data_IF_307697691241
#
_entry.id   IF_307697691241
#
_cell.length_a   1.000
_cell.length_b   1.000
_cell.length_c   1.000
_cell.angle_alpha   90.00
_cell.angle_beta   90.00
_cell.angle_gamma   90.00
#
_symmetry.space_group_name_H-M   'P 1'
#
loop_
_entity.id
_entity.type
_entity.pdbx_description
1 polymer ?
#
# COMPACT_ATOMS: atom_id res chain seq x y z
N UNK A 1 37.16 -40.67 13.68
CA UNK A 1 36.06 -40.15 12.24
C UNK A 1 35.28 -38.80 13.51
N UNK A 2 34.25 -38.40 14.64
CA UNK A 2 34.05 -38.04 15.17
C UNK A 2 34.33 -36.80 15.01
N UNK A 3 36.19 -36.38 14.69
CA UNK A 3 36.75 -34.97 14.71
C UNK A 3 36.45 -34.59 13.33
N UNK A 4 37.31 -35.54 12.30
CA UNK A 4 36.97 -35.17 11.13
C UNK A 4 35.76 -34.40 10.61
N UNK A 5 34.28 -35.42 11.40
CA UNK A 5 32.87 -34.90 10.75
C UNK A 5 32.33 -33.51 10.98
N UNK A 6 32.91 -32.76 12.66
CA UNK A 6 33.05 -32.05 12.90
C UNK A 6 33.76 -31.09 12.29
N UNK A 7 34.57 -30.79 11.43
CA UNK A 7 35.43 -30.02 10.77
C UNK A 7 34.90 -29.88 9.08
N UNK A 8 34.54 -31.11 8.51
CA UNK A 8 33.53 -31.12 7.60
C UNK A 8 32.26 -29.82 7.68
N UNK A 9 31.38 -30.20 8.33
CA UNK A 9 30.11 -29.57 8.38
C UNK A 9 30.71 -27.90 9.17
N UNK A 10 31.56 -27.63 9.84
CA UNK A 10 31.92 -26.25 10.07
C UNK A 10 32.39 -25.69 8.74
N UNK A 11 33.14 -26.41 8.04
CA UNK A 11 33.61 -25.97 6.65
C UNK A 11 32.53 -25.44 5.34
N UNK A 12 31.61 -26.57 5.61
CA UNK A 12 30.51 -26.11 4.95
C UNK A 12 29.08 -25.08 5.05
N UNK A 13 29.19 -25.19 6.18
CA UNK A 13 28.33 -23.73 7.12
C UNK A 13 28.65 -22.29 6.57
N UNK A 14 30.49 -22.58 6.70
CA UNK A 14 31.22 -21.47 6.17
C UNK A 14 31.07 -20.79 5.04
N UNK A 15 30.97 -21.98 4.07
CA UNK A 15 30.68 -21.82 3.04
C UNK A 15 29.43 -21.02 2.41
N UNK A 16 28.28 -21.94 3.12
CA UNK A 16 26.98 -21.31 2.69
C UNK A 16 26.63 -20.01 3.34
N UNK A 17 27.41 -19.75 4.27
CA UNK A 17 27.62 -18.37 4.78
C UNK A 17 28.08 -17.36 3.86
N UNK A 18 29.21 -17.58 2.88
CA UNK A 18 29.97 -16.69 2.56
C UNK A 18 28.70 -16.79 0.77
N UNK A 19 28.22 -17.18 0.17
CA UNK A 19 27.34 -17.00 -0.73
C UNK A 19 25.57 -16.11 -0.78
N UNK A 20 25.80 -16.36 0.37
CA UNK A 20 24.36 -15.15 1.31
C UNK A 20 25.03 -13.76 1.07
N UNK A 21 25.13 -13.49 -0.51
CA UNK A 21 25.50 -11.59 -0.70
C UNK A 21 23.60 -11.67 -0.89
N UNK A 22 23.37 -11.04 0.01
CA UNK A 22 21.45 -10.46 -0.33
C UNK A 22 21.99 -9.50 -1.33
N UNK A 23 22.26 -9.04 -2.26
CA UNK A 23 22.38 -8.62 -3.36
C UNK A 23 21.03 -7.87 -3.53
N UNK A 24 20.77 -6.08 -2.74
CA UNK A 24 19.99 -5.62 -2.77
C UNK A 24 20.08 -5.13 -4.32
N UNK A 25 18.74 -5.93 -5.64
CA UNK A 25 19.03 -5.37 -6.71
C UNK A 25 18.29 -4.43 -6.99
N UNK A 26 18.99 -2.92 -6.06
CA UNK A 26 18.12 -1.40 -6.48
C UNK A 26 18.47 -0.97 -8.38
N UNK A 27 16.43 -1.31 -8.86
CA UNK A 27 16.22 -0.99 -9.85
C UNK A 27 16.67 0.71 -10.10
N UNK A 28 17.27 0.58 -11.04
CA UNK A 28 17.50 1.93 -11.56
C UNK A 28 16.41 1.87 -13.31
N UNK A 29 15.84 2.80 -12.96
CA UNK A 29 15.06 3.11 -14.01
C UNK A 29 15.77 3.37 -15.39
N UNK A 30 16.09 2.48 -16.63
CA UNK A 30 16.11 2.92 -17.71
C UNK A 30 15.07 3.81 -18.54
N UNK A 31 15.44 4.81 -19.10
CA UNK A 31 14.80 5.46 -19.63
C UNK A 31 13.81 6.36 -19.16
N UNK A 32 13.53 6.64 -17.91
CA UNK A 32 12.48 7.39 -17.09
C UNK A 32 12.00 8.47 -17.16
N UNK A 33 13.05 8.92 -18.14
CA UNK A 33 13.16 10.67 -18.39
C UNK A 33 13.02 10.93 -19.60
N UNK A 34 12.57 11.59 -20.35
CA UNK A 34 12.48 12.10 -21.49
C UNK A 34 12.27 13.33 -21.67
N UNK A 35 13.63 14.14 -22.52
CA UNK A 35 13.41 15.74 -23.09
C UNK A 35 13.07 15.60 -24.16
N UNK A 36 11.19 16.43 -24.11
CA UNK A 36 10.56 16.52 -25.26
C UNK A 36 11.16 17.76 -25.99
N UNK A 37 11.80 18.99 -25.48
CA UNK A 37 12.29 20.05 -26.18
C UNK A 37 13.23 21.01 -24.99
N UNK A 38 14.11 21.56 -25.85
CA UNK A 38 14.33 21.60 -27.28
C UNK A 38 15.04 20.32 -28.08
N UNK A 39 14.94 20.47 -29.42
CA UNK A 39 15.11 19.50 -30.56
C UNK A 39 16.74 18.72 -30.17
N UNK A 40 17.21 19.71 -29.83
CA UNK A 40 18.88 19.20 -29.74
C UNK A 40 19.55 18.68 -28.67
N UNK A 41 18.44 18.50 -27.95
CA UNK A 41 18.81 17.84 -26.57
C UNK A 41 17.53 16.74 -25.99
N UNK A 42 16.72 16.29 -27.46
CA UNK A 42 15.31 15.12 -27.54
C UNK A 42 16.16 14.53 -27.24
N UNK A 43 15.86 13.35 -26.15
CA UNK A 43 15.91 11.67 -26.18
C UNK A 43 15.86 11.44 -25.11
N UNK A 44 15.91 10.40 -24.70
CA UNK A 44 15.30 9.47 -23.02
C UNK A 44 16.76 9.22 -22.51
N UNK A 45 16.63 9.43 -21.18
CA UNK A 45 17.61 9.54 -20.08
C UNK A 45 17.27 8.28 -18.89
N UNK A 46 18.65 8.00 -18.19
CA UNK A 46 17.71 7.14 -16.86
C UNK A 46 17.98 8.34 -15.82
N UNK A 47 17.17 7.82 -15.20
CA UNK A 47 16.80 8.30 -13.55
C UNK A 47 16.37 7.47 -12.64
N UNK A 48 17.15 7.72 -11.85
CA UNK A 48 16.09 6.78 -10.28
C UNK A 48 15.38 7.61 -9.60
N UNK A 49 13.74 7.07 -10.10
CA UNK A 49 12.20 7.87 -9.26
C UNK A 49 12.81 7.47 -7.91
N UNK A 50 12.58 8.58 -7.09
CA UNK A 50 12.59 8.03 -5.50
C UNK A 50 11.02 7.36 -4.84
N UNK A 51 11.90 6.78 -3.95
CA UNK A 51 10.40 5.73 -2.91
C UNK A 51 9.76 6.80 -2.59
N UNK A 52 9.67 8.18 -2.54
CA UNK A 52 8.55 8.95 -1.80
C UNK A 52 7.92 9.97 -2.90
N UNK A 53 6.94 10.62 -2.79
CA UNK A 53 6.39 11.68 -3.36
C UNK A 53 5.72 11.52 -4.58
N UNK A 54 6.84 10.41 -5.06
CA UNK A 54 5.53 10.04 -6.37
C UNK A 54 3.92 9.50 -6.37
N UNK A 55 2.93 10.49 -7.64
CA UNK A 55 1.81 9.92 -7.32
C UNK A 55 1.42 8.58 -7.55
N UNK A 56 1.06 7.91 -6.73
CA UNK A 56 1.01 6.08 -6.62
C UNK A 56 0.21 5.47 -7.28
N UNK A 57 0.82 5.97 -8.85
CA UNK A 57 0.17 5.55 -9.80
C UNK A 57 0.92 5.36 -11.02
N UNK A 58 1.66 4.11 -11.26
CA UNK A 58 2.05 4.22 -12.82
C UNK A 58 1.72 5.09 -14.15
N UNK A 59 2.47 6.07 -14.05
CA UNK A 59 2.04 7.57 -14.94
C UNK A 59 3.25 8.29 -15.26
N UNK A 60 2.76 9.19 -15.64
CA UNK A 60 3.55 10.28 -16.78
C UNK A 60 3.05 11.77 -16.46
N UNK A 61 4.24 12.51 -16.38
CA UNK A 61 3.49 13.97 -16.23
C UNK A 61 4.98 14.38 -17.25
N UNK A 62 4.20 15.26 -18.23
CA UNK A 62 4.73 16.75 -18.69
C UNK A 62 5.13 17.77 -18.08
N UNK A 63 6.46 18.14 -17.86
CA UNK A 63 6.51 19.89 -16.97
C UNK A 63 7.83 20.37 -17.82
N UNK A 64 7.85 22.00 -17.17
CA UNK A 64 8.48 22.96 -17.99
C UNK A 64 9.98 22.66 -17.12
N UNK A 65 10.80 22.44 -17.10
CA UNK A 65 11.95 22.50 -16.27
C UNK A 65 12.40 23.87 -16.05
N UNK A 66 12.19 23.94 -14.80
CA UNK A 66 13.20 25.89 -14.02
C UNK A 66 13.95 25.12 -13.19
N UNK A 67 15.36 26.08 -13.33
CA UNK A 67 16.26 26.03 -12.29
C UNK A 67 16.39 27.47 -11.20
N UNK A 68 16.49 26.80 -10.01
CA UNK A 68 15.97 28.08 -9.20
C UNK A 68 17.47 28.81 -9.05
N UNK A 69 17.42 30.30 -8.81
CA UNK A 69 18.79 31.03 -8.69
C UNK A 69 20.07 30.73 -7.56
N UNK A 70 21.08 31.34 -8.01
CA UNK A 70 22.44 30.73 -7.58
C UNK A 70 22.58 30.49 -6.30
N UNK A 71 21.54 31.14 -5.12
CA UNK A 71 21.54 31.00 -3.76
C UNK A 71 20.34 29.97 -2.93
N UNK A 72 20.07 29.04 -4.13
CA UNK A 72 18.98 28.14 -3.69
C UNK A 72 19.02 27.20 -4.56
N UNK A 73 19.76 26.21 -4.93
CA UNK A 73 19.91 25.66 -5.93
C UNK A 73 19.78 23.84 -5.50
N UNK A 74 20.72 23.79 -4.59
CA UNK A 74 20.16 22.85 -3.46
C UNK A 74 18.84 22.30 -3.00
N UNK A 75 17.88 23.70 -3.25
CA UNK A 75 16.82 23.36 -2.14
C UNK A 75 16.17 22.92 -0.53
N UNK A 76 17.62 23.21 0.02
CA UNK A 76 17.68 22.71 1.49
C UNK A 76 16.94 23.66 2.19
N UNK A 77 16.85 25.18 1.65
CA UNK A 77 16.08 25.88 2.40
C UNK A 77 14.50 26.43 1.98
N UNK A 78 13.64 26.44 2.47
CA UNK A 78 12.32 26.72 2.35
C UNK A 78 12.20 28.16 1.03
N UNK A 79 11.16 28.40 -0.11
CA UNK A 79 11.93 29.38 -0.69
C UNK A 79 10.75 30.17 -0.41
N UNK A 80 10.42 31.62 -0.77
CA UNK A 80 9.16 32.75 -0.39
C UNK A 80 8.45 31.92 -0.86
N UNK A 81 7.24 32.27 -0.61
CA UNK A 81 5.56 32.03 -1.48
C UNK A 81 5.74 30.73 -2.26
N UNK A 82 5.10 30.97 -3.25
CA UNK A 82 5.22 29.80 -4.86
C UNK A 82 5.78 30.39 -5.74
N UNK A 83 6.82 30.29 -6.31
CA UNK A 83 7.54 31.12 -7.13
C UNK A 83 7.59 29.81 -8.33
N UNK A 84 7.31 28.56 -7.93
CA UNK A 84 7.25 27.85 -8.94
C UNK A 84 6.05 27.38 -8.85
N UNK A 85 4.76 27.85 -8.49
CA UNK A 85 3.51 27.64 -8.93
C UNK A 85 3.53 27.85 -10.75
N UNK A 86 2.83 26.39 -11.27
CA UNK A 86 2.43 27.17 -12.98
C UNK A 86 1.78 28.06 -12.62
N UNK A 87 1.78 29.03 -13.39
CA UNK A 87 0.69 30.17 -14.52
C UNK A 87 -0.05 29.91 -15.21
N UNK A 88 0.96 28.60 -15.95
CA UNK A 88 -0.16 27.92 -17.15
C UNK A 88 -0.35 26.51 -16.62
N UNK A 89 -1.60 25.98 -18.19
CA UNK A 89 -1.45 24.76 -17.79
C UNK A 89 -0.55 23.77 -17.83
N UNK A 90 0.90 24.10 -17.75
CA UNK A 90 2.06 22.58 -18.03
C UNK A 90 2.68 23.33 -16.51
N UNK A 91 2.64 21.48 -15.49
CA UNK A 91 3.70 21.79 -14.75
C UNK A 91 4.93 21.86 -14.81
N UNK A 92 5.64 22.92 -13.29
CA UNK A 92 6.80 23.11 -13.18
C UNK A 92 7.61 21.64 -12.74
N UNK A 93 8.50 21.47 -13.27
CA UNK A 93 9.92 20.74 -12.56
C UNK A 93 10.94 21.34 -12.40
N UNK A 94 11.06 20.85 -10.65
CA UNK A 94 12.61 22.15 -10.33
C UNK A 94 13.36 21.08 -10.39
N UNK A 95 14.84 21.75 -11.06
CA UNK A 95 15.68 21.25 -11.23
C UNK A 95 16.82 21.65 -10.10
N UNK A 96 17.38 20.50 -9.13
CA UNK A 96 18.24 21.02 -8.21
C UNK A 96 19.01 20.47 -7.95
N UNK A 97 20.60 20.58 -7.52
CA UNK A 97 21.73 20.26 -7.19
C UNK A 97 21.43 19.25 -5.81
N UNK A 98 22.14 17.87 -6.42
CA UNK A 98 22.91 17.02 -5.32
C UNK A 98 23.39 17.86 -3.73
N UNK A 99 23.54 17.80 -2.80
CA UNK A 99 24.32 18.04 -1.73
C UNK A 99 23.68 19.48 -0.51
N UNK A 100 24.30 19.36 0.66
CA UNK A 100 23.73 20.04 1.74
C UNK A 100 22.59 19.59 3.06
N UNK A 101 21.90 18.31 2.17
CA UNK A 101 20.57 17.95 2.80
C UNK A 101 20.00 16.68 2.45
N UNK A 102 19.08 16.04 2.96
CA UNK A 102 18.59 15.05 2.47
C UNK A 102 17.53 15.29 1.03
N UNK A 103 17.68 14.05 -0.20
CA UNK A 103 16.48 14.29 -1.23
C UNK A 103 14.88 14.48 -0.56
N UNK A 104 14.48 14.19 0.37
CA UNK A 104 12.99 14.47 0.88
C UNK A 104 13.37 15.75 1.46
N UNK A 105 13.69 16.05 1.69
CA UNK A 105 13.74 17.73 2.29
C UNK A 105 13.92 18.53 1.23
N UNK A 106 14.68 18.52 0.00
CA UNK A 106 14.65 18.72 -1.46
C UNK A 106 13.18 18.91 -1.90
N UNK A 107 12.67 17.77 -1.72
CA UNK A 107 11.23 17.34 -2.62
C UNK A 107 9.94 18.30 -1.67
N UNK A 108 10.29 18.85 -0.25
CA UNK A 108 9.46 19.04 0.05
C UNK A 108 9.88 20.13 0.01
N UNK A 109 10.65 21.23 0.20
CA UNK A 109 10.94 22.39 -0.01
C UNK A 109 10.68 22.71 -1.61
N UNK A 110 10.59 22.30 -2.82
CA UNK A 110 10.14 22.00 -3.74
C UNK A 110 8.59 22.40 -4.11
N UNK A 111 7.84 21.30 -3.84
CA UNK A 111 6.62 21.06 -3.10
C UNK A 111 5.90 22.37 -2.53
N UNK A 112 6.43 23.16 -1.77
CA UNK A 112 5.76 24.37 -0.94
C UNK A 112 6.17 24.92 -1.55
N UNK A 113 7.01 25.40 -2.56
CA UNK A 113 7.28 26.48 -3.48
C UNK A 113 6.30 26.32 -4.85
N UNK A 114 5.60 25.24 -4.88
CA UNK A 114 4.97 24.78 -5.86
C UNK A 114 5.03 24.58 -7.24
N UNK A 115 6.39 23.61 -7.03
CA UNK A 115 6.60 22.54 -7.99
C UNK A 115 5.83 21.40 -7.99
N UNK A 116 5.86 20.90 -9.55
CA UNK A 116 4.86 19.73 -9.35
C UNK A 116 5.90 18.71 -9.81
N UNK A 117 7.14 18.67 -9.36
CA UNK A 117 8.47 17.35 -9.48
C UNK A 117 9.21 18.07 -9.44
N UNK A 118 10.63 16.83 -8.96
CA UNK A 118 11.75 17.60 -8.71
C UNK A 118 12.52 16.92 -9.55
N UNK A 119 14.01 17.46 -9.89
CA UNK A 119 14.69 16.57 -10.74
C UNK A 119 15.85 16.60 -10.27
N UNK A 120 17.00 15.99 -9.37
CA UNK A 120 17.51 15.94 -8.43
C UNK A 120 18.95 15.91 -9.82
N UNK A 121 19.78 16.62 -9.76
CA UNK A 121 21.14 16.32 -10.35
C UNK A 121 22.11 16.36 -9.37
N UNK A 122 22.71 14.91 -9.63
CA UNK A 122 24.00 14.84 -9.36
C UNK A 122 25.74 15.26 -9.38
N UNK A 123 26.02 15.37 -8.63
CA UNK A 123 27.08 16.05 -8.75
C UNK A 123 28.31 15.52 -8.82
N UNK A 124 28.85 14.36 -8.32
CA UNK A 124 29.55 13.53 -8.88
C UNK A 124 29.32 12.57 -10.20
N UNK A 125 30.26 11.74 -11.03
CA UNK A 125 30.25 11.12 -12.12
C UNK A 125 29.95 9.58 -11.53
N UNK A 126 29.16 8.92 -10.97
CA UNK A 126 29.07 7.60 -10.30
C UNK A 126 27.41 7.42 -11.00
N UNK A 127 27.15 5.87 -10.60
CA UNK A 127 26.57 5.07 -11.40
C UNK A 127 25.18 5.82 -10.26
N UNK A 128 23.71 5.97 -11.17
CA UNK A 128 22.55 5.96 -10.03
C UNK A 128 22.10 5.54 -9.09
N UNK A 129 21.61 6.29 -8.11
CA UNK A 129 21.19 5.55 -6.64
C UNK A 129 20.14 6.00 -6.23
N UNK A 130 19.61 4.71 -5.53
CA UNK A 130 18.57 5.19 -5.32
C UNK A 130 17.85 6.23 -4.28
N UNK A 131 17.10 7.13 -4.31
CA UNK A 131 16.66 8.14 -3.50
C UNK A 131 15.92 7.69 -1.92
N UNK A 132 16.52 6.87 -1.19
CA UNK A 132 15.50 6.32 -0.09
C UNK A 132 15.47 7.26 0.95
N UNK A 133 14.53 6.60 1.94
CA UNK A 133 14.50 7.43 2.67
C UNK A 133 15.23 7.20 4.21
N UNK A 134 15.82 7.89 4.77
CA UNK A 134 17.14 6.94 5.85
C UNK A 134 15.88 6.76 7.01
N UNK A 135 16.08 5.13 7.14
CA UNK A 135 15.77 4.60 8.21
C UNK A 135 15.55 5.14 9.86
N UNK A 136 16.62 5.61 9.84
CA UNK A 136 17.01 6.39 11.13
C UNK A 136 16.31 7.88 11.62
N UNK A 137 15.57 8.41 10.75
CA UNK A 137 14.86 9.71 10.91
C UNK A 137 13.59 10.00 11.43
N UNK A 138 13.17 9.22 12.61
CA UNK A 138 11.92 9.43 13.52
C UNK A 138 11.30 10.55 13.37
N UNK A 139 12.01 11.71 13.24
CA UNK A 139 11.72 12.90 13.21
C UNK A 139 11.23 13.87 12.21
N UNK A 140 10.93 13.47 10.33
CA UNK A 140 10.83 14.03 10.08
C UNK A 140 9.51 13.49 9.32
N UNK A 141 8.36 14.55 10.37
CA UNK A 141 7.19 14.54 10.02
C UNK A 141 6.86 15.14 8.52
N UNK A 142 7.39 15.03 7.24
CA UNK A 142 6.76 15.94 6.23
C UNK A 142 7.17 14.96 5.48
N UNK A 143 7.91 13.79 5.65
CA UNK A 143 7.89 13.03 4.47
C UNK A 143 7.12 12.13 3.81
N UNK A 144 6.13 11.71 4.67
CA UNK A 144 4.49 11.38 4.50
C UNK A 144 3.46 12.37 3.55
N UNK A 145 4.28 13.69 3.83
CA UNK A 145 3.42 14.90 3.07
C UNK A 145 3.66 14.83 1.51
N UNK A 146 5.11 14.68 1.43
CA UNK A 146 5.25 14.89 -0.47
C UNK A 146 4.74 14.06 -1.30
N UNK A 147 4.01 14.85 -2.17
CA UNK A 147 2.92 14.24 -3.31
C UNK A 147 3.66 14.78 -4.79
N UNK A 148 4.88 15.34 -4.74
CA UNK A 148 5.24 15.54 -5.82
C UNK A 148 6.56 14.48 -6.12
N UNK A 149 6.32 13.56 -7.73
CA UNK A 149 7.07 12.61 -7.95
C UNK A 149 9.07 13.36 -8.45
N UNK A 150 9.84 12.27 -8.07
CA UNK A 150 11.34 12.84 -7.92
C UNK A 150 12.14 12.47 -8.12
N UNK A 151 12.96 12.40 -8.76
CA UNK A 151 14.13 11.71 -9.74
C UNK A 151 15.58 12.53 -9.72
N UNK A 152 16.44 11.16 -9.61
CA UNK A 152 17.56 11.57 -9.28
C UNK A 152 18.15 11.34 -10.83
N UNK A 153 19.04 12.19 -11.59
CA UNK A 153 19.46 12.23 -12.80
C UNK A 153 21.26 12.15 -13.13
N UNK A 154 21.86 11.37 -13.31
CA UNK A 154 23.10 11.85 -13.30
C UNK A 154 23.91 13.10 -13.95
N UNK A 155 25.23 13.38 -13.37
CA UNK A 155 25.66 14.84 -13.45
C UNK A 155 25.96 14.92 -14.78
N UNK A 156 26.24 14.48 -16.09
CA UNK A 156 25.99 14.87 -17.41
C UNK A 156 24.60 15.30 -17.87
N UNK A 157 23.45 14.81 -17.43
CA UNK A 157 22.12 15.43 -18.14
C UNK A 157 21.69 16.25 -17.24
N UNK A 158 22.23 16.19 -15.86
CA UNK A 158 21.72 18.23 -15.33
C UNK A 158 22.55 19.07 -15.31
N UNK A 159 23.92 18.99 -16.02
CA UNK A 159 24.69 20.08 -16.73
C UNK A 159 24.09 19.88 -18.17
N UNK A 160 23.68 19.35 -18.71
CA UNK A 160 22.65 19.19 -19.85
C UNK A 160 21.63 20.06 -19.99
N UNK A 161 20.63 20.17 -19.15
CA UNK A 161 19.29 20.71 -19.08
C UNK A 161 19.52 22.23 -18.34
N UNK A 162 20.72 22.17 -17.18
CA UNK A 162 21.13 24.06 -16.97
C UNK A 162 21.90 24.43 -18.32
N UNK A 163 22.53 24.24 -18.95
CA UNK A 163 23.51 24.45 -20.17
C UNK A 163 21.93 25.16 -21.14
N UNK A 164 20.90 24.47 -21.31
CA UNK A 164 19.65 24.68 -22.31
C UNK A 164 18.96 25.57 -21.68
N UNK A 165 18.79 25.64 -19.84
CA UNK A 165 18.02 26.51 -19.56
C UNK A 165 18.87 28.18 -19.46
N UNK A 166 20.04 28.27 -19.69
CA UNK A 166 21.14 29.09 -19.80
C UNK A 166 20.97 29.99 -20.78
N UNK A 167 20.74 29.24 -21.89
CA UNK A 167 20.72 29.65 -23.13
C UNK A 167 19.83 30.35 -23.40
N UNK A 168 19.16 30.73 -22.79
CA UNK A 168 17.35 31.17 -22.59
C UNK A 168 16.80 31.41 -24.51
N UNK A 169 16.40 30.46 -24.66
CA UNK A 169 15.76 30.09 -26.22
C UNK A 169 14.42 30.43 -25.71
N UNK A 170 13.94 30.97 -26.67
CA UNK A 170 12.08 31.15 -26.72
C UNK A 170 11.78 29.61 -26.49
N UNK A 171 12.50 28.65 -26.76
CA UNK A 171 12.15 27.28 -26.31
C UNK A 171 12.12 26.68 -24.82
N UNK A 172 10.74 26.64 -23.96
CA UNK A 172 11.12 26.06 -22.93
C UNK A 172 11.86 24.82 -22.41
N UNK A 173 12.43 24.35 -22.11
CA UNK A 173 12.86 22.94 -21.78
C UNK A 173 11.99 21.99 -20.81
N UNK A 174 10.99 21.20 -21.88
CA UNK A 174 10.06 20.53 -21.85
C UNK A 174 10.87 19.08 -21.43
N UNK A 175 9.99 18.43 -20.42
CA UNK A 175 10.87 17.43 -20.31
C UNK A 175 9.11 16.20 -19.96
N UNK A 176 9.28 14.76 -20.06
CA UNK A 176 7.95 14.11 -19.77
C UNK A 176 8.68 13.11 -18.61
N UNK A 177 8.45 13.07 -17.54
CA UNK A 177 8.59 11.70 -16.39
C UNK A 177 7.70 10.76 -16.07
N UNK A 178 8.53 9.44 -16.53
CA UNK A 178 7.72 8.37 -16.56
C UNK A 178 8.62 7.01 -15.67
N UNK A 179 7.44 6.73 -14.67
CA UNK A 179 7.83 6.11 -13.42
C UNK A 179 6.50 5.14 -13.45
N UNK A 180 5.83 4.57 -14.82
CA UNK A 180 5.25 3.19 -15.21
C UNK A 180 6.00 2.01 -14.06
N UNK A 181 7.37 2.03 -14.65
CA UNK A 181 8.15 0.93 -14.44
C UNK A 181 8.91 0.72 -12.88
N UNK A 182 8.47 1.63 -11.78
CA UNK A 182 8.84 2.40 -10.56
C UNK A 182 7.95 1.02 -9.98
N UNK A 183 7.36 0.31 -9.92
CA UNK A 183 6.66 -0.88 -9.42
C UNK A 183 6.84 -1.89 -9.77
N UNK A 184 7.69 -2.70 -8.41
CA UNK A 184 8.33 -4.21 -8.71
C UNK A 184 7.24 -5.23 -9.07
N UNK A 185 7.56 -5.89 -10.06
CA UNK A 185 6.83 -6.63 -11.52
C UNK A 185 7.84 -8.21 -11.06
N UNK A 186 7.42 -8.72 -9.54
CA UNK A 186 8.03 -10.24 -8.94
C UNK A 186 7.74 -11.19 -10.06
N UNK A 187 6.75 -11.19 -10.41
CA UNK A 187 5.65 -11.76 -11.30
C UNK A 187 4.87 -11.47 -12.14
N UNK A 188 3.77 -11.82 -12.99
CA UNK A 188 2.33 -11.36 -13.47
C UNK A 188 1.11 -11.22 -12.65
N UNK A 189 1.44 -11.21 -11.01
CA UNK A 189 0.53 -10.85 -10.52
C UNK A 189 0.80 -9.25 -9.40
N UNK A 190 -0.78 -8.91 -9.17
CA UNK A 190 -0.51 -7.94 -8.74
C UNK A 190 -1.30 -8.19 -6.85
N UNK A 191 -0.39 -8.36 -5.70
CA UNK A 191 -0.45 -8.33 -4.47
C UNK A 191 -0.99 -7.11 -4.12
N UNK A 192 -2.55 -6.98 -3.33
CA UNK A 192 -2.62 -5.79 -2.75
C UNK A 192 -3.26 -6.63 -1.35
N UNK A 193 -3.01 -5.65 -0.20
CA UNK A 193 -3.73 -5.71 1.03
C UNK A 193 -4.75 -4.59 1.00
N UNK A 194 -5.86 -4.75 2.50
CA UNK A 194 -6.76 -3.97 2.60
C UNK A 194 -6.96 -3.79 4.61
N UNK A 195 -6.21 -2.92 4.88
CA UNK A 195 -6.57 -2.78 6.49
C UNK A 195 -8.20 -2.23 6.70
N UNK A 196 -8.65 -2.74 7.29
CA UNK A 196 -10.51 -2.37 7.36
C UNK A 196 -11.03 -2.81 8.84
N UNK A 197 -12.35 -2.53 8.86
CA UNK A 197 -12.87 -3.03 10.54
C UNK A 197 -14.44 -3.46 9.78
N UNK A 198 -14.84 -4.69 10.64
CA UNK A 198 -16.19 -4.82 10.31
C UNK A 198 -17.24 -3.74 10.98
N UNK A 199 -17.06 -2.69 11.75
CA UNK A 199 -17.64 -1.53 12.75
C UNK A 199 -18.49 -1.21 11.49
N UNK A 200 -19.94 -0.90 11.70
CA UNK A 200 -20.67 -0.23 10.76
C UNK A 200 -21.31 1.00 10.71
N UNK A 201 -21.06 1.34 12.30
CA UNK A 201 -21.33 2.23 12.99
C UNK A 201 -20.82 3.50 13.44
N UNK A 202 -19.60 3.45 12.70
CA UNK A 202 -18.47 4.84 13.31
C UNK A 202 -18.88 6.10 12.31
N UNK A 203 -20.02 5.96 11.96
CA UNK A 203 -20.29 7.21 11.43
C UNK A 203 -19.59 7.08 9.31
N UNK A 204 -19.37 8.46 8.95
CA UNK A 204 -19.39 8.86 8.03
C UNK A 204 -18.20 7.77 7.03
N UNK A 205 -17.11 7.84 8.16
CA UNK A 205 -16.04 6.78 7.49
C UNK A 205 -15.97 5.16 7.64
N UNK A 206 -17.19 4.76 8.24
CA UNK A 206 -17.45 3.56 8.36
C UNK A 206 -18.20 3.11 7.35
N UNK A 207 -19.41 4.30 6.71
CA UNK A 207 -20.43 4.00 5.25
C UNK A 207 -19.40 4.13 4.02
N UNK A 208 -18.13 5.68 3.71
CA UNK A 208 -17.04 5.42 3.23
C UNK A 208 -16.23 4.12 2.67
N UNK A 209 -15.94 3.10 3.98
CA UNK A 209 -15.30 2.02 3.83
C UNK A 209 -16.71 1.18 3.58
N UNK A 210 -17.72 1.29 3.51
CA UNK A 210 -18.71 -0.05 2.99
C UNK A 210 -18.92 0.50 1.91
N UNK A 211 -19.32 1.34 0.88
CA UNK A 211 -19.28 1.61 -0.05
C UNK A 211 -18.27 1.32 -0.98
N UNK A 212 -16.92 1.64 -0.58
CA UNK A 212 -15.86 1.32 -1.17
C UNK A 212 -15.93 -0.44 -1.29
N UNK A 213 -15.96 -1.40 -0.37
CA UNK A 213 -16.01 -2.50 -0.39
C UNK A 213 -16.91 -3.39 -1.57
N UNK A 214 -18.67 -2.45 -1.15
CA UNK A 214 -19.48 -3.01 -2.09
C UNK A 214 -19.21 -2.04 -3.63
N UNK A 215 -18.71 -1.42 -4.22
CA UNK A 215 -18.58 -0.89 -5.55
C UNK A 215 -16.76 -1.58 -6.11
N UNK A 216 -16.27 -1.92 -5.45
CA UNK A 216 -15.00 -2.18 -5.85
C UNK A 216 -15.10 -4.06 -6.05
N UNK A 217 -16.13 -4.50 -5.16
CA UNK A 217 -16.24 -6.26 -5.46
C UNK A 217 -16.24 -6.98 -6.47
N UNK A 218 -17.41 -6.06 -7.79
CA UNK A 218 -17.21 -6.44 -9.04
C UNK A 218 -15.88 -6.78 -10.02
N UNK A 219 -15.14 -5.78 -9.69
CA UNK A 219 -13.38 -5.67 -9.87
C UNK A 219 -12.54 -6.68 -9.53
N UNK A 220 -12.84 -6.87 -7.87
CA UNK A 220 -11.58 -7.54 -7.18
C UNK A 220 -11.85 -9.08 -7.93
N UNK A 221 -13.27 -9.62 -7.83
CA UNK A 221 -13.75 -10.97 -8.09
C UNK A 221 -13.15 -10.76 -9.43
N UNK A 222 -13.07 -10.11 -10.67
CA UNK A 222 -12.71 -10.10 -11.57
C UNK A 222 -11.17 -10.37 -11.71
N UNK A 223 -10.77 -9.54 -10.73
CA UNK A 223 -9.47 -9.63 -11.02
C UNK A 223 -8.64 -11.19 -10.23
N UNK A 224 -9.33 -11.58 -9.39
CA UNK A 224 -9.26 -12.81 -8.37
C UNK A 224 -9.55 -13.68 -9.25
N UNK A 225 -10.52 -13.76 -9.95
CA UNK A 225 -11.44 -15.37 -10.89
C UNK A 225 -9.80 -15.44 -11.93
N UNK A 226 -9.45 -14.14 -12.50
CA UNK A 226 -8.60 -14.09 -13.36
C UNK A 226 -7.29 -14.80 -13.46
N UNK A 227 -7.42 -14.68 -12.00
CA UNK A 227 -5.24 -15.01 -11.43
C UNK A 227 -4.67 -13.79 -11.63
N UNK A 228 -4.63 -12.57 -11.61
CA UNK A 228 -4.37 -10.92 -11.79
C UNK A 228 -3.72 -10.48 -10.93
N UNK A 229 -4.82 -11.00 -9.85
CA UNK A 229 -4.55 -10.52 -8.20
C UNK A 229 -4.45 -11.38 -7.42
N UNK A 230 -3.53 -10.99 -6.08
CA UNK A 230 -3.79 -11.55 -5.06
C UNK A 230 -4.10 -10.76 -3.65
N UNK A 231 -5.33 -11.12 -3.33
CA UNK A 231 -5.76 -10.13 -1.97
C UNK A 231 -5.71 -10.25 -0.49
N UNK A 232 -5.26 -9.72 0.22
CA UNK A 232 -5.74 -10.09 1.48
C UNK A 232 -6.43 -9.34 2.49
N UNK A 233 -7.23 -8.92 2.93
CA UNK A 233 -7.84 -8.04 4.48
C UNK A 233 -6.74 -8.61 5.89
N UNK A 234 -7.22 -7.04 6.07
CA UNK A 234 -6.77 -7.11 7.64
C UNK A 234 -7.85 -6.73 8.47
N UNK A 235 -7.49 -6.85 9.88
CA UNK A 235 -8.54 -5.70 10.63
C UNK A 235 -7.30 -5.69 11.59
N UNK A 236 -7.95 -4.06 12.21
CA UNK A 236 -6.95 -3.47 13.47
C UNK A 236 -7.62 -4.41 14.53
N UNK A 237 -6.43 -4.91 15.22
CA UNK A 237 -6.82 -5.17 16.38
C UNK A 237 -6.47 -4.52 17.43
N UNK A 238 -6.91 -4.30 18.88
CA UNK A 238 -5.91 -3.27 20.14
C UNK A 238 -5.75 -4.36 21.45
N UNK A 239 -5.45 -4.17 22.64
CA UNK A 239 -5.20 -4.92 23.34
C UNK A 239 -5.51 -4.42 24.81
N UNK A 240 -5.86 -4.56 25.68
CA UNK A 240 -5.80 -4.11 26.97
C UNK A 240 -5.16 -4.03 28.20
N UNK A 241 -4.21 -3.13 28.71
CA UNK A 241 -3.35 -3.09 29.57
C UNK A 241 -3.40 -3.75 30.39
N UNK A 242 -2.77 -4.71 31.29
CA UNK A 242 -3.00 -6.03 32.21
C UNK A 242 -3.28 -5.30 33.57
N UNK A 243 -2.88 -4.76 34.07
CA UNK A 243 -3.87 -3.64 35.15
C UNK A 243 -5.32 -3.52 34.93
N UNK A 244 -5.79 -3.45 33.50
CA UNK A 244 -7.21 -3.06 33.37
C UNK A 244 -7.63 -4.29 33.09
N UNK A 245 -7.20 -5.45 32.67
CA UNK A 245 -8.11 -6.73 32.53
C UNK A 245 -9.00 -7.44 33.07
N UNK A 246 -9.66 -6.97 33.92
CA UNK A 246 -10.67 -6.76 35.21
C UNK A 246 -11.52 -5.87 34.98
N UNK A 247 -11.06 -4.58 34.33
CA UNK A 247 -12.85 -3.46 34.35
C UNK A 247 -13.31 -3.95 33.28
N UNK A 248 -14.73 -3.66 33.81
CA UNK A 248 -15.99 -3.71 32.91
C UNK A 248 -15.71 -3.23 31.50
N UNK A 249 -14.98 -1.93 30.69
CA UNK A 249 -14.46 -2.14 29.96
C UNK A 249 -13.63 -2.87 28.99
N UNK A 250 -12.68 -3.28 29.53
CA UNK A 250 -11.67 -4.15 29.23
C UNK A 250 -12.60 -5.83 28.89
N UNK A 251 -13.63 -6.06 29.74
CA UNK A 251 -14.36 -7.30 29.04
C UNK A 251 -15.45 -6.97 28.12
N UNK A 252 -16.22 -5.55 28.22
CA UNK A 252 -16.95 -5.46 27.49
C UNK A 252 -16.34 -5.47 25.86
N UNK A 253 -15.02 -4.70 25.47
CA UNK A 253 -14.34 -4.43 24.11
C UNK A 253 -13.49 -5.80 23.64
N UNK A 254 -12.83 -6.28 24.34
CA UNK A 254 -12.07 -7.51 24.06
C UNK A 254 -12.86 -9.14 24.23
N UNK A 255 -11.79 -9.85 23.36
CA UNK A 255 -11.76 -10.85 23.37
C UNK A 255 -10.57 -11.87 24.07
N UNK A 256 -10.40 -13.42 24.29
CA UNK A 256 -9.24 -13.83 25.00
C UNK A 256 -8.35 -13.25 26.23
N UNK A 257 -9.61 -12.67 27.08
CA UNK A 257 -9.26 -12.14 28.31
C UNK A 257 -7.90 -10.98 27.90
N UNK A 258 -8.76 -9.70 26.88
CA UNK A 258 -7.96 -8.37 26.72
C UNK A 258 -6.58 -8.06 25.57
N UNK A 259 -6.58 -9.77 25.38
CA UNK A 259 -5.85 -9.64 23.84
C UNK A 259 -5.77 -9.22 22.75
N UNK A 260 -7.18 -9.40 22.56
CA UNK A 260 -7.71 -8.78 21.22
C UNK A 260 -9.15 -7.76 21.42
N UNK A 261 -8.98 -6.89 21.05
CA UNK A 261 -10.00 -5.68 21.39
C UNK A 261 -10.05 -4.30 20.22
N UNK A 262 -11.23 -4.25 20.14
CA UNK A 262 -11.81 -3.12 19.55
C UNK A 262 -12.22 -2.08 19.99
N UNK A 263 -12.71 -0.87 19.53
CA UNK A 263 -13.49 0.18 20.21
C UNK A 263 -14.97 -0.09 20.49
N UNK A 264 -15.02 0.59 21.01
CA UNK A 264 -16.73 0.56 21.34
C UNK A 264 -17.26 1.50 19.66
N UNK A 265 -18.42 0.88 19.34
CA UNK A 265 -18.55 0.99 17.82
C UNK A 265 -19.22 2.39 17.76
N UNK A 266 -19.98 2.76 18.26
CA UNK A 266 -20.73 4.24 19.06
C UNK A 266 -20.13 4.96 19.56
N UNK A 267 -18.87 4.29 20.70
CA UNK A 267 -18.45 5.34 21.39
C UNK A 267 -18.85 5.28 22.73
N UNK A 268 -20.54 4.46 22.85
CA UNK A 268 -21.04 4.26 23.95
C UNK A 268 -20.85 3.22 25.05
N UNK A 269 -20.27 2.76 25.80
CA UNK A 269 -19.96 1.99 26.64
C UNK A 269 -21.88 1.32 27.29
N UNK A 270 -22.55 2.16 26.75
CA UNK A 270 -24.01 1.55 27.52
C UNK A 270 -25.31 1.23 26.43
N UNK A 271 -25.16 1.75 25.15
CA UNK A 271 -25.45 1.69 24.09
C UNK A 271 -24.96 0.45 22.81
N UNK A 272 -25.91 -0.20 22.00
CA UNK A 272 -25.62 -0.70 20.71
C UNK A 272 -24.46 -1.75 21.28
N UNK A 273 -23.48 -2.28 20.34
CA UNK A 273 -22.91 -3.47 20.10
C UNK A 273 -21.57 -2.98 21.24
N UNK A 274 -20.91 -4.14 21.74
CA UNK A 274 -19.36 -4.01 22.22
C UNK A 274 -18.23 -4.27 21.32
N UNK A 275 -17.50 -3.66 21.86
CA UNK A 275 -15.96 -3.88 20.85
C UNK A 275 -15.61 -5.22 20.05
N UNK A 276 -16.04 -6.24 21.96
CA UNK A 276 -15.77 -7.69 21.51
C UNK A 276 -16.65 -8.30 20.29
N UNK A 277 -18.06 -7.81 20.47
CA UNK A 277 -18.50 -7.80 18.91
C UNK A 277 -17.72 -7.71 17.67
N UNK A 278 -17.08 -6.50 17.42
CA UNK A 278 -16.47 -6.58 16.25
C UNK A 278 -15.65 -7.55 16.08
N UNK A 279 -14.44 -7.32 17.06
CA UNK A 279 -13.66 -8.63 17.35
C UNK A 279 -13.76 -9.88 16.66
N UNK A 280 -15.13 -10.56 17.35
CA UNK A 280 -15.44 -11.96 16.45
C UNK A 280 -15.80 -11.56 15.49
N UNK A 281 -16.19 -10.28 14.87
CA UNK A 281 -16.70 -10.70 13.50
C UNK A 281 -15.82 -10.40 12.59
N UNK A 282 -14.35 -9.10 12.92
CA UNK A 282 -13.12 -9.69 12.10
C UNK A 282 -12.37 -10.44 12.39
N UNK A 283 -12.32 -11.65 13.55
CA UNK A 283 -11.78 -12.89 13.37
C UNK A 283 -12.93 -13.78 12.51
N UNK A 284 -13.78 -13.47 11.87
CA UNK A 284 -15.24 -14.33 11.30
C UNK A 284 -14.23 -14.17 9.86
N UNK A 285 -14.38 -12.49 9.41
CA UNK A 285 -13.77 -12.34 8.27
C UNK A 285 -12.78 -13.38 7.67
N UNK A 286 -11.65 -12.63 8.54
CA UNK A 286 -10.39 -13.25 8.65
C UNK A 286 -10.28 -15.01 8.06
N UNK A 287 -11.48 -15.49 8.82
CA UNK A 287 -11.05 -16.93 8.90
C UNK A 287 -11.74 -17.51 7.37
N UNK A 288 -13.13 -16.48 7.26
CA UNK A 288 -13.39 -16.85 5.59
C UNK A 288 -12.61 -16.68 4.64
N UNK A 289 -11.86 -15.58 4.45
CA UNK A 289 -10.94 -15.58 3.57
C UNK A 289 -9.89 -16.36 3.81
N UNK A 290 -9.30 -16.82 4.71
CA UNK A 290 -8.33 -18.15 5.15
C UNK A 290 -8.66 -19.37 4.15
N UNK A 291 -9.94 -19.61 4.63
CA UNK A 291 -10.51 -21.03 4.07
C UNK A 291 -11.11 -20.66 2.30
N UNK A 292 -11.59 -19.43 2.49
CA UNK A 292 -11.76 -19.19 1.05
C UNK A 292 -10.34 -19.22 0.06
N UNK A 293 -9.18 -18.71 0.58
CA UNK A 293 -7.68 -18.92 -0.39
C UNK A 293 -7.23 -20.27 -0.31
N UNK A 294 -7.37 -21.11 0.65
CA UNK A 294 -7.18 -22.57 0.85
C UNK A 294 -8.09 -23.23 -0.19
N UNK A 295 -9.34 -23.04 -0.62
CA UNK A 295 -10.26 -23.46 -1.80
C UNK A 295 -9.95 -23.14 -2.84
N UNK A 296 -9.30 -22.47 -3.24
CA UNK A 296 -8.87 -21.80 -4.58
C UNK A 296 -9.82 -20.85 -4.87
N UNK A 297 -10.56 -20.19 -4.33
CA UNK A 297 -11.84 -19.58 -4.39
C UNK A 297 -11.58 -18.00 -3.66
N UNK A 298 -10.71 -16.90 -3.53
CA UNK A 298 -10.37 -15.87 -2.90
C UNK A 298 -11.55 -14.92 -2.62
N UNK A 299 -12.50 -14.89 -4.08
CA UNK A 299 -13.43 -14.02 -4.28
C UNK A 299 -14.59 -14.30 -3.66
N UNK A 300 -14.72 -15.03 -2.92
CA UNK A 300 -15.83 -15.56 -1.98
C UNK A 300 -15.89 -14.57 -1.03
N UNK A 301 -14.74 -14.08 -0.42
CA UNK A 301 -14.43 -13.12 0.95
C UNK A 301 -15.55 -12.25 -0.03
N UNK A 302 -15.23 -11.16 -0.73
CA UNK A 302 -16.13 -10.31 -1.55
C UNK A 302 -17.61 -10.55 -1.48
N UNK A 303 -17.64 -11.65 -1.66
CA UNK A 303 -19.69 -11.60 -1.56
C UNK A 303 -19.51 -11.63 -0.32
N UNK A 304 -19.11 -12.63 1.03
CA UNK A 304 -19.48 -12.42 2.18
C UNK A 304 -19.39 -11.22 2.30
N UNK A 305 -18.28 -10.56 2.75
CA UNK A 305 -18.22 -9.03 3.76
C UNK A 305 -19.15 -8.36 2.99
N UNK A 306 -19.81 -8.04 1.55
CA UNK A 306 -20.40 -7.21 1.04
C UNK A 306 -22.11 -7.41 1.57
N UNK A 307 -22.61 -8.64 1.88
CA UNK A 307 -23.64 -9.10 1.91
C UNK A 307 -23.82 -9.63 2.98
N UNK A 308 -22.98 -9.81 3.93
CA UNK A 308 -22.60 -9.71 5.76
C UNK A 308 -23.29 -8.27 5.84
N UNK A 309 -22.65 -7.30 5.87
CA UNK A 309 -23.20 -5.86 6.02
C UNK A 309 -23.90 -5.35 6.01
N UNK A 310 -25.12 -6.19 4.96
CA UNK A 310 -26.56 -5.86 4.27
C UNK A 310 -27.45 -6.56 5.22
N UNK A 311 -27.09 -8.24 5.26
CA UNK A 311 -28.31 -8.77 6.74
C UNK A 311 -27.88 -8.59 8.04
N UNK A 312 -26.77 -8.93 8.12
CA UNK A 312 -26.74 -8.44 9.85
C UNK A 312 -26.08 -7.38 10.34
N UNK A 313 -26.13 -6.38 9.87
CA UNK A 313 -25.78 -5.06 10.05
C UNK A 313 -26.06 -4.55 11.86
N UNK A 314 -25.19 -3.77 12.52
CA UNK A 314 -25.93 -2.85 13.65
C UNK A 314 -26.97 -2.11 13.78
N UNK A 315 -27.33 -1.41 12.57
CA UNK A 315 -28.19 -0.48 12.24
C UNK A 315 -29.33 -1.18 12.36
N UNK A 316 -29.54 -2.17 11.92
CA UNK A 316 -30.61 -3.39 12.33
C UNK A 316 -31.05 -4.18 13.52
N UNK A 317 -29.78 -4.15 14.24
CA UNK A 317 -29.45 -4.60 15.51
C UNK A 317 -29.48 -6.33 15.17
N UNK A 318 -28.75 -6.84 14.34
CA UNK A 318 -28.66 -8.15 13.56
C UNK A 318 -27.07 -8.38 13.98
N UNK A 319 -26.38 -7.68 14.37
CA UNK A 319 -25.16 -8.16 14.54
C UNK A 319 -24.76 -8.91 15.55
N UNK A 320 -24.72 -9.74 15.36
CA UNK A 320 -24.69 -11.47 16.30
C UNK A 320 -24.42 -12.35 15.50
N UNK A 321 -23.50 -13.20 16.50
CA UNK A 321 -22.58 -14.53 16.09
C UNK A 321 -24.02 -15.45 15.36
N UNK A 322 -25.24 -15.27 15.71
CA UNK A 322 -26.83 -16.33 15.15
C UNK A 322 -26.62 -15.72 13.91
N UNK A 323 -26.75 -14.32 13.57
CA UNK A 323 -26.98 -13.27 12.22
C UNK A 323 -25.66 -14.07 11.19
N UNK A 324 -24.18 -13.83 11.58
CA UNK A 324 -23.35 -14.76 11.18
C UNK A 324 -23.41 -15.83 10.62
N UNK A 325 -23.61 -16.84 11.38
CA UNK A 325 -23.56 -17.93 10.97
C UNK A 325 -24.80 -18.72 10.20
N UNK A 326 -26.27 -18.10 10.63
CA UNK A 326 -27.05 -18.36 9.44
C UNK A 326 -26.81 -17.88 8.21
N UNK A 327 -25.88 -16.63 7.60
CA UNK A 327 -25.81 -16.33 6.94
C UNK A 327 -24.86 -17.29 6.47
N UNK A 328 -23.56 -17.40 6.74
CA UNK A 328 -22.69 -18.42 6.24
C UNK A 328 -23.69 -19.59 5.58
N UNK A 329 -24.67 -20.41 6.66
CA UNK A 329 -25.31 -21.39 6.13
C UNK A 329 -25.70 -21.01 4.50
N UNK A 330 -26.65 -20.00 4.85
CA UNK A 330 -27.24 -19.04 3.21
C UNK A 330 -26.63 -19.39 2.45
N UNK A 331 -25.41 -18.30 2.09
CA UNK A 331 -24.31 -18.22 1.48
C UNK A 331 -23.65 -20.19 0.76
N UNK A 332 -23.16 -20.65 1.36
CA UNK A 332 -22.55 -22.24 1.12
C UNK A 332 -23.86 -22.65 0.39
N UNK A 333 -25.18 -22.72 0.28
CA UNK A 333 -26.16 -22.76 -0.21
C UNK A 333 -26.15 -22.27 -2.01
N UNK A 334 -26.25 -20.77 -1.94
CA UNK A 334 -26.36 -20.15 -3.00
C UNK A 334 -25.25 -20.55 -4.09
N UNK A 335 -24.23 -20.61 -3.41
CA UNK A 335 -22.62 -20.52 -4.49
C UNK A 335 -22.58 -21.65 -5.48
N UNK A 336 -22.89 -22.63 -4.74
CA UNK A 336 -22.87 -23.69 -6.13
C UNK A 336 -21.72 -24.74 -5.97
N UNK A 337 -20.87 -24.26 -5.35
CA UNK A 337 -19.26 -24.39 -5.27
C UNK A 337 -19.20 -25.88 -5.44
N UNK A 338 -18.45 -26.19 -6.68
CA UNK A 338 -17.99 -27.34 -7.58
C UNK A 338 -18.25 -28.40 -6.46
N UNK A 339 -18.99 -29.29 -6.75
CA UNK A 339 -19.56 -30.70 -6.20
C UNK A 339 -18.22 -31.59 -5.69
N UNK A 340 -16.61 -31.26 -5.74
CA UNK A 340 -15.54 -32.21 -4.95
C UNK A 340 -15.11 -31.77 -3.95
N UNK A 341 -15.43 -30.14 -3.59
CA UNK A 341 -14.82 -29.81 -2.04
C UNK A 341 -15.95 -30.25 -1.18
N UNK A 342 -17.09 -30.56 -1.21
CA UNK A 342 -18.19 -30.80 -0.02
C UNK A 342 -18.07 -32.02 0.39
N UNK A 343 -18.09 -32.63 1.54
CA UNK A 343 -18.98 -33.18 2.57
C UNK A 343 -19.99 -33.12 2.32
N UNK A 344 -20.87 -33.81 2.63
CA UNK A 344 -22.45 -33.95 2.50
C UNK A 344 -23.03 -32.45 2.86
N UNK A 345 -22.50 -31.37 3.74
CA UNK A 345 -23.06 -30.62 4.05
C UNK A 345 -23.00 -28.75 3.06
N UNK A 346 -22.13 -28.81 2.19
CA UNK A 346 -22.17 -27.82 1.70
C UNK A 346 -21.39 -26.51 1.79
N UNK A 347 -20.86 -26.65 2.83
CA UNK A 347 -19.45 -25.54 2.92
C UNK A 347 -19.91 -24.66 4.26
N UNK A 348 -18.82 -24.25 5.21
CA UNK A 348 -17.94 -24.83 6.12
C UNK A 348 -17.59 -24.25 7.26
N UNK A 349 -19.58 -24.41 7.79
CA UNK A 349 -19.13 -23.51 9.13
C UNK A 349 -18.36 -24.14 10.25
N UNK A 350 -18.59 -25.68 10.42
CA UNK A 350 -17.26 -26.01 11.20
C UNK A 350 -15.87 -25.76 11.23
N UNK A 351 -15.14 -25.49 9.70
CA UNK A 351 -13.68 -24.92 9.44
C UNK A 351 -13.97 -23.95 9.72
N UNK A 352 -14.48 -22.31 9.63
CA UNK A 352 -14.69 -21.54 10.46
C UNK A 352 -14.79 -20.97 11.39
N UNK A 353 -15.67 -21.95 12.11
CA UNK A 353 -15.77 -22.22 13.90
C UNK A 353 -14.48 -23.08 14.25
N UNK A 354 -13.80 -23.49 13.20
CA UNK A 354 -12.32 -24.07 13.94
C UNK A 354 -11.27 -23.21 13.74
N UNK A 355 -11.37 -22.09 12.87
CA UNK A 355 -10.35 -21.80 12.30
C UNK A 355 -10.39 -20.38 13.87
N UNK A 356 -11.63 -20.17 13.97
CA UNK A 356 -11.99 -18.88 15.47
C UNK A 356 -11.49 -19.23 16.44
N UNK A 357 -11.59 -20.62 16.99
CA UNK A 357 -11.25 -20.61 18.05
C UNK A 357 -12.64 -20.46 18.69
N UNK A 358 -12.22 -20.62 20.38
CA UNK A 358 -12.58 -20.24 21.19
C UNK A 358 -12.33 -19.02 21.98
N UNK A 359 -13.07 -17.86 21.77
CA UNK A 359 -13.16 -16.28 21.97
C UNK A 359 -13.21 -16.29 23.33
N UNK A 360 -13.99 -16.78 24.59
CA UNK A 360 -14.00 -16.55 25.81
C UNK A 360 -13.14 -17.22 26.40
N UNK A 361 -11.80 -17.76 25.72
CA UNK A 361 -10.50 -18.62 26.58
C UNK A 361 -9.32 -17.78 26.39
N UNK A 362 -8.47 -18.00 27.49
CA UNK A 362 -7.54 -17.02 27.65
C UNK A 362 -6.25 -17.93 27.15
N UNK A 363 -6.32 -18.15 25.61
CA UNK A 363 -5.40 -18.70 25.03
C UNK A 363 -4.88 -17.68 23.75
N UNK A 364 -3.85 -17.45 23.05
CA UNK A 364 -3.44 -16.62 21.69
C UNK A 364 -4.28 -17.34 20.60
N UNK A 365 -4.74 -16.38 20.11
CA UNK A 365 -5.24 -17.08 18.43
C UNK A 365 -4.22 -16.60 17.55
N UNK A 366 -4.29 -17.35 16.59
CA UNK A 366 -3.35 -17.98 16.12
C UNK A 366 -3.48 -16.71 14.39
N UNK A 367 -4.73 -16.36 14.20
CA UNK A 367 -5.25 -15.58 13.43
C UNK A 367 -5.01 -14.03 13.54
N UNK A 368 -5.45 -13.97 15.08
CA UNK A 368 -5.13 -12.09 15.41
C UNK A 368 -4.38 -11.94 16.22
N UNK A 369 -3.14 -12.72 16.09
CA UNK A 369 -2.06 -12.56 16.75
C UNK A 369 -1.05 -12.22 15.68
N UNK A 370 -1.45 -12.51 14.48
CA UNK A 370 -0.50 -12.58 13.26
C UNK A 370 -0.75 -10.85 12.51
N UNK A 371 -2.25 -10.45 12.90
CA UNK A 371 -2.62 -9.39 12.34
C UNK A 371 -2.28 -8.35 13.43
N UNK A 372 -1.39 -8.66 14.93
CA UNK A 372 -1.24 -7.95 15.52
C UNK A 372 0.53 -7.37 15.33
N UNK A 373 1.13 -8.67 15.07
CA UNK A 373 2.51 -8.81 14.97
C UNK A 373 2.55 -7.45 13.44
N UNK A 374 1.61 -7.60 12.52
CA UNK A 374 2.16 -6.92 11.25
C UNK A 374 1.79 -5.43 11.35
N UNK A 375 0.95 -5.18 12.39
CA UNK A 375 0.40 -3.74 12.86
C UNK A 375 1.48 -2.88 13.36
N UNK A 376 2.51 -3.82 14.03
CA UNK A 376 3.97 -3.47 14.94
C UNK A 376 4.59 -2.60 13.47
N UNK A 377 4.45 -2.96 12.49
CA UNK A 377 5.38 -2.71 11.31
C UNK A 377 4.75 -1.61 10.72
N UNK A 378 3.53 -1.17 11.06
CA UNK A 378 3.03 -0.08 9.90
C UNK A 378 2.30 0.77 10.83
N UNK A 379 2.24 1.96 10.15
CA UNK A 379 1.93 3.53 10.92
C UNK A 379 0.28 3.51 10.72
N UNK A 380 -0.43 4.50 11.79
CA UNK A 380 -1.62 4.31 12.55
C UNK A 380 -2.55 4.64 11.70
N UNK A 381 -2.67 4.34 10.41
CA UNK A 381 -3.58 4.87 9.44
C UNK A 381 -4.94 3.64 9.82
N UNK A 382 -6.17 4.15 10.12
CA UNK A 382 -7.39 2.89 10.12
C UNK A 382 -7.58 2.38 8.98
N UNK A 383 -7.53 2.57 8.10
CA UNK A 383 -7.84 1.99 6.85
C UNK A 383 -6.76 1.67 5.71
N UNK A 384 -6.49 1.08 5.01
CA UNK A 384 -5.37 1.37 4.31
C UNK A 384 -5.38 -0.14 2.88
N UNK A 385 -4.91 0.02 1.55
CA UNK A 385 -4.53 -0.72 0.62
C UNK A 385 -2.81 -1.01 0.76
N UNK A 386 -2.22 -1.72 0.55
CA UNK A 386 -1.26 -1.51 0.12
C UNK A 386 -0.86 -2.48 -0.84
N UNK A 387 -0.07 -2.39 -1.96
CA UNK A 387 0.44 -3.27 -2.86
C UNK A 387 2.17 -3.44 -2.79
N UNK A 388 2.40 -4.74 -3.45
CA UNK A 388 3.07 -4.70 -2.64
C UNK A 388 3.59 -6.35 -2.33
N UNK A 389 4.67 -7.24 -2.41
CA UNK A 389 4.63 -8.56 -1.82
C UNK A 389 5.47 -9.06 -0.78
N UNK A 390 5.22 -9.47 -0.13
CA UNK A 390 5.38 -10.33 1.54
C UNK A 390 6.96 -10.64 1.87
N UNK A 391 7.31 -11.31 0.71
CA UNK A 391 8.95 -12.00 0.37
C UNK A 391 9.70 -11.07 0.62
N UNK A 392 9.39 -9.59 0.14
CA UNK A 392 10.32 -8.42 -0.04
C UNK A 392 10.41 -7.62 1.04
N UNK A 393 10.44 -6.95 2.61
CA UNK A 393 9.71 -6.11 3.20
C UNK A 393 10.15 -4.59 3.15
N UNK A 394 11.49 -4.75 1.72
CA UNK A 394 12.18 -3.43 1.45
C UNK A 394 11.52 -3.11 0.35
N UNK A 395 10.64 -3.29 -0.23
CA UNK A 395 9.84 -2.98 -1.68
C UNK A 395 8.38 -2.39 -1.10
N UNK A 396 8.24 -1.32 -0.94
CA UNK A 396 7.16 -0.61 -1.55
C UNK A 396 6.15 -0.87 -1.07
N UNK A 397 5.45 -0.90 0.15
CA UNK A 397 3.94 -0.71 1.04
C UNK A 397 3.65 0.19 0.58
N UNK A 398 2.61 0.14 -0.03
CA UNK A 398 1.69 1.37 -0.26
C UNK A 398 0.32 1.44 -0.01
N UNK A 399 0.90 2.61 1.21
CA UNK A 399 -0.30 2.57 2.12
C UNK A 399 -1.42 3.50 1.62
N UNK A 400 -3.23 3.04 1.05
CA UNK A 400 -4.10 4.08 0.65
C UNK A 400 -4.37 5.07 1.63
N UNK A 401 -4.07 4.96 3.27
CA UNK A 401 -4.90 6.18 3.83
C UNK A 401 -3.81 7.15 3.93
N UNK A 402 -2.36 6.82 3.82
CA UNK A 402 -1.29 7.91 3.63
C UNK A 402 -1.58 8.67 2.54
N UNK A 403 -2.20 8.43 1.75
CA UNK A 403 -3.34 9.02 0.13
C UNK A 403 -4.16 9.83 0.85
N UNK A 404 -4.25 11.31 0.73
CA UNK A 404 -5.27 12.29 0.76
C UNK A 404 -6.61 12.27 0.25
N UNK A 405 -6.96 11.07 -0.72
CA UNK A 405 -7.71 10.54 -1.81
C UNK A 405 -8.34 9.78 -1.10
N UNK A 406 -9.80 10.33 -1.38
CA UNK A 406 -11.19 9.40 -0.87
C UNK A 406 -10.94 8.00 -1.57
N UNK A 407 -11.36 7.26 -1.03
CA UNK A 407 -11.86 5.45 -0.72
C UNK A 407 -12.49 5.44 -2.12
N UNK A 408 -12.22 5.62 -3.36
CA UNK A 408 -12.71 5.36 -4.78
C UNK A 408 -12.12 4.11 -5.59
N UNK A 409 -13.19 3.66 -5.83
CA UNK A 409 -13.07 2.72 -6.71
C UNK A 409 -12.00 2.90 -8.04
N UNK A 410 -12.44 4.04 -8.47
CA UNK A 410 -11.07 4.53 -9.84
C UNK A 410 -10.00 4.84 -9.38
N UNK A 411 -9.84 5.17 -8.33
CA UNK A 411 -8.44 5.07 -7.92
C UNK A 411 -7.44 3.86 -7.70
N UNK A 412 -8.26 3.33 -6.58
CA UNK A 412 -7.91 1.96 -6.38
C UNK A 412 -7.83 1.01 -7.84
N UNK A 413 -8.36 1.26 -8.62
CA UNK A 413 -8.47 0.25 -9.53
C UNK A 413 -7.24 0.83 -10.58
N UNK A 414 -6.81 2.12 -10.82
CA UNK A 414 -5.72 2.69 -11.64
C UNK A 414 -4.35 2.42 -10.46
N UNK A 415 -4.44 2.01 -9.12
CA UNK A 415 -3.06 1.83 -8.78
C UNK A 415 -3.00 0.00 -8.90
N UNK A 416 -3.89 -0.81 -8.91
CA UNK A 416 -3.96 -1.87 -9.09
C UNK A 416 -3.47 -2.36 -10.46
N UNK A 417 -4.11 -1.93 -11.43
CA UNK A 417 -3.82 -1.59 -12.78
C UNK A 417 -2.07 -1.34 -12.94
N UNK A 418 -1.77 -0.09 -12.81
CA UNK A 418 -0.37 0.57 -12.57
C UNK A 418 0.72 -0.41 -11.99
N UNK A 419 0.21 -1.81 -11.22
CA UNK A 419 0.96 -2.88 -10.50
C UNK A 419 0.93 -3.91 -11.90
N UNK A 420 0.70 -3.68 -13.00
CA UNK A 420 1.47 -4.82 -13.73
C UNK A 420 2.53 -4.21 -15.15
N UNK A 421 3.35 -4.79 -15.52
CA UNK A 421 4.18 -4.51 -16.36
C UNK A 421 3.58 -4.68 -18.07
N UNK A 422 4.17 -3.66 -17.93
CA UNK A 422 3.44 -3.11 -19.74
C UNK A 422 3.64 -4.65 -20.72
N UNK A 423 1.99 -4.17 -21.32
CA UNK A 423 1.20 -5.73 -22.12
C UNK A 423 1.30 -6.45 -21.33
N UNK A 424 0.99 -6.76 -20.26
CA UNK A 424 0.37 -7.87 -19.02
C UNK A 424 -0.96 -7.37 -18.60
N UNK A 425 -1.29 -6.04 -18.46
CA UNK A 425 -2.37 -5.92 -17.89
C UNK A 425 -3.83 -6.49 -18.70
N UNK A 426 -5.05 -6.63 -17.03
CA UNK A 426 -5.82 -7.72 -18.23
C UNK A 426 -6.61 -6.12 -18.51
N UNK A 427 -8.07 -7.10 -19.59
CA UNK A 427 -8.79 -6.69 -19.93
C UNK A 427 -9.71 -4.47 -19.37
N UNK A 428 -9.73 -5.13 -17.96
CA UNK A 428 -10.54 -4.33 -16.88
C UNK A 428 -9.21 -3.00 -16.80
N UNK A 429 -8.37 -2.81 -17.01
CA UNK A 429 -7.01 -1.97 -17.21
C UNK A 429 -6.98 -0.90 -18.12
N UNK A 430 -7.74 -1.15 -19.61
CA UNK A 430 -7.51 -0.80 -20.14
C UNK A 430 -8.91 0.18 -20.82
N UNK A 431 -8.56 1.48 -20.73
CA UNK A 431 -9.45 2.87 -20.81
C UNK A 431 -11.30 2.43 -20.94
N UNK A 432 -11.49 1.55 -21.16
CA UNK A 432 -12.98 1.07 -21.31
C UNK A 432 -13.67 0.26 -19.85
N UNK A 433 -12.81 -0.71 -19.13
CA UNK A 433 -12.88 -0.82 -17.91
C UNK A 433 -12.81 0.36 -16.58
N UNK A 434 -11.97 1.19 -16.55
CA UNK A 434 -12.09 2.22 -16.02
C UNK A 434 -13.14 3.11 -15.38
N UNK A 435 -14.22 3.33 -16.31
CA UNK A 435 -15.31 4.10 -16.48
C UNK A 435 -16.58 3.37 -16.33
N UNK A 436 -16.49 1.70 -16.92
CA UNK A 436 -17.99 1.21 -16.14
C UNK A 436 -17.49 0.94 -14.48
#
# INVERSE_FOLDING_TARGET
MVRLWRWLTVSMALTAAAFSSVSGRFVVEKNSVRVIRPEHIRGRHDAAIANFGVPHYGGTMVGVVKFPDKNSTTACNAFNGTPFKSQSRRPVFLLVDRGDCYFALKAWNAQQAGAAAVLVADNTDEPLLTMDNPEESQDLKYVDKITIPSAFINREFGETLKKALAKGTTDHVIVKLDWRESMPHPDERVEYEFWMNSNDECGPHCDEQMNFVKNFRGHAQLLEKGGFTQFTPHYITWYCPEAFILSKQCRAQCINRGRYCAPDPEQDFNEGYDGKDVVIENLRQLCVHRIANETGQPWVWWDFVTDYHVRCSMKDKKYSTDCAEDFVKSLGKSMNLITDFLDASGLPLAKITKCMGDPETDVENDVLKAEQELRVHKSESFLSINLGNEEFPHFTKMNFFLCKGKLERIAVLTAICAGFKESTEPHVCLNGGLHD
#
